data_IF_637688317730
#
_entry.id   IF_637688317730
#
_cell.length_a   1.000
_cell.length_b   1.000
_cell.length_c   1.000
_cell.angle_alpha   90.00
_cell.angle_beta   90.00
_cell.angle_gamma   90.00
#
_symmetry.space_group_name_H-M   'P 1'
#
loop_
_entity.id
_entity.type
_entity.pdbx_description
1 polymer ?
#
# COMPACT_ATOMS: atom_id res chain seq x y z
N UNK A 1 9.98 -25.54 5.29
CA UNK A 1 9.58 -24.47 6.08
C UNK A 1 8.80 -23.88 5.22
N UNK A 2 7.36 -23.70 5.56
CA UNK A 2 6.28 -23.44 4.60
C UNK A 2 6.51 -21.78 5.41
N UNK A 3 6.89 -20.69 4.24
CA UNK A 3 6.75 -19.33 4.14
C UNK A 3 5.46 -19.34 4.57
N UNK A 4 5.38 -18.03 5.91
CA UNK A 4 4.09 -17.53 5.99
C UNK A 4 3.54 -16.79 4.94
N UNK A 5 2.61 -16.94 4.77
CA UNK A 5 2.14 -15.83 3.79
C UNK A 5 1.60 -14.10 4.22
N UNK A 6 2.19 -13.32 3.37
CA UNK A 6 2.17 -12.22 3.56
C UNK A 6 0.81 -11.85 4.19
N UNK A 7 0.56 -10.75 5.05
CA UNK A 7 -0.73 -10.05 5.36
C UNK A 7 -0.92 -9.39 4.04
N UNK A 8 -2.60 -9.30 4.29
CA UNK A 8 -3.29 -8.76 2.36
C UNK A 8 -2.47 -7.22 3.01
N UNK A 9 -2.56 -6.75 1.77
CA UNK A 9 -2.90 -5.26 1.79
C UNK A 9 -3.49 -4.52 2.17
N UNK A 10 -4.55 -4.71 2.29
CA UNK A 10 -5.83 -4.36 3.23
C UNK A 10 -5.41 -4.42 4.60
N UNK A 11 -4.97 -5.85 5.06
CA UNK A 11 -4.69 -5.38 6.93
C UNK A 11 -3.69 -4.61 6.64
N UNK A 12 -2.77 -4.42 5.70
CA UNK A 12 -1.58 -4.11 6.55
C UNK A 12 -1.94 -2.15 6.51
N UNK A 13 -2.60 -1.95 5.22
CA UNK A 13 -2.84 -0.54 5.22
C UNK A 13 -3.93 0.21 6.06
N UNK A 14 -4.75 -0.79 6.56
CA UNK A 14 -6.08 -0.82 7.50
C UNK A 14 -4.81 -0.74 9.06
N UNK A 15 -4.10 -1.33 9.09
CA UNK A 15 -2.75 -1.71 10.71
C UNK A 15 -2.68 -0.28 10.72
N UNK A 16 -1.64 0.33 9.79
CA UNK A 16 -0.87 1.56 9.78
C UNK A 16 -1.54 2.63 9.48
N UNK A 17 -3.15 2.61 8.79
CA UNK A 17 -3.65 4.35 9.55
C UNK A 17 -4.47 4.35 10.74
N UNK A 18 -5.03 2.93 11.22
CA UNK A 18 -5.45 2.82 12.42
C UNK A 18 -4.52 3.12 13.58
N UNK A 19 -3.16 2.51 13.61
CA UNK A 19 -2.07 3.04 14.60
C UNK A 19 -1.70 4.28 14.63
N UNK A 20 -1.72 4.75 13.19
CA UNK A 20 -0.98 6.56 12.94
C UNK A 20 -2.37 7.03 13.73
N UNK A 21 -3.64 6.96 13.27
CA UNK A 21 -4.93 7.88 14.28
C UNK A 21 -4.40 7.55 15.56
N UNK A 22 -4.44 6.89 15.96
CA UNK A 22 -4.35 6.33 17.51
C UNK A 22 -3.66 7.18 18.16
N UNK A 23 -2.03 6.77 17.48
CA UNK A 23 -1.03 7.64 18.21
C UNK A 23 -1.60 9.18 17.74
N UNK A 24 -1.49 9.87 17.19
CA UNK A 24 -2.32 11.55 16.63
C UNK A 24 -2.85 11.58 17.42
N UNK A 25 -4.19 10.87 17.92
CA UNK A 25 -4.84 11.30 18.91
C UNK A 25 -4.76 11.34 20.41
N UNK A 26 -3.56 10.25 20.62
CA UNK A 26 -3.06 10.26 21.78
C UNK A 26 -2.34 11.24 22.77
N UNK A 27 -1.14 11.61 21.15
CA UNK A 27 -0.33 12.61 21.06
C UNK A 27 -1.20 13.70 22.05
N UNK A 28 -2.07 14.66 20.40
CA UNK A 28 -2.40 15.91 20.90
C UNK A 28 -3.48 15.98 21.98
N UNK A 29 -3.96 14.71 22.93
CA UNK A 29 -4.49 14.55 23.86
C UNK A 29 -3.65 15.13 25.12
N UNK A 30 -2.38 14.22 24.94
CA UNK A 30 -1.37 14.80 26.20
C UNK A 30 -0.83 16.29 25.75
N UNK A 31 -0.61 16.47 24.71
CA UNK A 31 -0.25 18.16 24.16
C UNK A 31 -0.98 19.11 25.42
N UNK A 32 -2.08 18.84 24.84
CA UNK A 32 -3.23 19.90 25.27
C UNK A 32 -3.46 19.87 26.16
N UNK A 33 -3.32 18.77 27.16
CA UNK A 33 -3.47 18.61 28.51
C UNK A 33 -2.41 19.26 29.15
N UNK A 34 -1.40 19.22 28.72
CA UNK A 34 0.18 19.26 29.57
C UNK A 34 -0.16 20.87 29.03
N UNK A 35 -0.29 21.18 28.00
CA UNK A 35 -0.85 22.92 27.90
C UNK A 35 -1.60 23.82 28.39
N UNK A 36 -2.54 23.60 28.55
CA UNK A 36 -3.89 23.89 29.88
C UNK A 36 -2.79 23.69 31.21
N UNK A 37 -2.96 22.37 31.39
CA UNK A 37 -1.77 22.67 33.05
C UNK A 37 -0.69 23.44 33.41
N UNK A 38 0.00 23.73 32.11
CA UNK A 38 1.14 24.91 32.27
C UNK A 38 0.60 26.13 32.31
N UNK A 39 -0.88 26.15 31.57
CA UNK A 39 -1.40 27.65 31.38
C UNK A 39 -1.90 28.11 32.78
N UNK A 40 -2.62 27.27 33.67
CA UNK A 40 -3.32 27.31 35.05
C UNK A 40 -2.01 27.53 35.99
N UNK A 41 -0.67 27.08 35.72
CA UNK A 41 0.38 27.23 36.46
C UNK A 41 0.90 29.07 36.56
N UNK A 42 1.00 29.06 35.64
CA UNK A 42 1.34 30.39 35.07
C UNK A 42 0.75 31.53 35.54
N UNK A 43 -0.47 31.12 35.46
CA UNK A 43 -1.47 32.46 35.51
C UNK A 43 -1.80 32.43 37.35
N UNK A 44 -1.91 31.56 37.69
CA UNK A 44 -1.38 31.49 39.06
C UNK A 44 -0.55 32.08 39.85
N UNK A 45 0.58 31.71 39.47
CA UNK A 45 2.19 32.72 39.84
C UNK A 45 1.36 34.13 39.61
N UNK A 46 1.42 34.58 38.10
CA UNK A 46 0.68 35.51 38.20
C UNK A 46 -0.23 36.48 38.95
N UNK A 47 -1.22 35.86 39.33
CA UNK A 47 -2.23 36.51 39.67
C UNK A 47 -1.49 36.57 41.54
N UNK A 48 -0.83 35.52 42.01
CA UNK A 48 -0.40 35.63 43.39
C UNK A 48 1.02 36.95 43.38
N UNK A 49 1.31 37.10 42.55
CA UNK A 49 2.66 38.01 42.46
C UNK A 49 2.06 39.60 42.15
N UNK A 50 1.04 39.59 41.80
CA UNK A 50 0.21 40.60 41.34
C UNK A 50 -0.42 40.71 43.01
N UNK A 51 -1.02 40.01 43.36
CA UNK A 51 -1.84 40.49 44.69
C UNK A 51 -0.65 40.75 45.72
N UNK A 52 0.16 40.15 45.96
CA UNK A 52 1.57 40.28 46.72
C UNK A 52 2.23 41.99 46.55
N UNK A 53 2.34 42.15 45.32
CA UNK A 53 2.71 43.70 45.69
C UNK A 53 1.60 44.83 45.45
N UNK A 54 0.19 44.50 45.56
CA UNK A 54 -0.74 45.11 46.25
C UNK A 54 -0.39 45.05 47.76
N UNK A 55 -0.77 44.30 48.26
CA UNK A 55 -0.35 43.86 49.70
C UNK A 55 0.75 44.57 50.66
N UNK A 56 2.08 44.40 49.46
CA UNK A 56 3.53 45.25 49.89
C UNK A 56 3.05 46.96 49.72
N UNK A 57 2.49 46.94 48.80
CA UNK A 57 2.22 48.53 48.68
C UNK A 57 0.95 49.24 50.16
N UNK A 58 0.58 48.24 50.28
CA UNK A 58 -0.29 48.90 51.68
C UNK A 58 0.39 48.76 53.18
N UNK A 59 1.44 47.78 52.99
CA UNK A 59 2.21 47.51 54.14
C UNK A 59 3.18 48.20 54.44
N UNK A 60 3.87 48.99 53.48
CA UNK A 60 4.82 50.02 52.96
C UNK A 60 4.14 51.22 53.56
N UNK A 61 3.36 51.55 53.84
CA UNK A 61 2.45 53.02 53.99
C UNK A 61 2.97 53.44 54.76
N UNK A 62 3.73 54.08 55.26
CA UNK A 62 4.22 54.43 56.90
C UNK A 62 3.35 55.67 57.60
N UNK A 63 2.63 56.14 56.53
CA UNK A 63 1.65 57.06 57.65
C UNK A 63 0.09 56.37 58.12
N UNK A 64 0.07 54.97 57.70
CA UNK A 64 -0.81 53.93 58.74
C UNK A 64 -0.14 53.43 60.33
N UNK A 65 -1.15 53.69 61.13
CA UNK A 65 -0.32 52.71 62.02
C UNK A 65 -0.71 50.99 61.83
N UNK A 66 0.28 50.60 62.31
CA UNK A 66 0.28 48.62 62.12
C UNK A 66 -1.30 48.32 61.49
N UNK A 67 -1.96 48.43 62.83
CA UNK A 67 -3.72 47.85 62.98
C UNK A 67 -4.14 48.11 61.85
N UNK A 68 -4.44 49.07 61.18
CA UNK A 68 -5.15 49.94 60.25
C UNK A 68 -4.42 49.51 58.78
N UNK A 69 -3.18 48.64 58.78
CA UNK A 69 -2.46 48.32 57.72
C UNK A 69 -3.00 46.81 57.60
N UNK A 70 -2.82 45.89 58.53
CA UNK A 70 -3.38 44.56 58.92
C UNK A 70 -5.21 44.76 58.65
N UNK A 71 -6.03 45.73 58.51
CA UNK A 71 -7.47 45.88 58.59
C UNK A 71 -7.66 45.93 57.01
N UNK A 72 -6.57 46.81 56.26
CA UNK A 72 -6.38 46.90 55.02
C UNK A 72 -6.31 45.77 54.77
N UNK A 73 -5.32 45.20 54.69
CA UNK A 73 -5.31 43.74 54.19
C UNK A 73 -6.06 42.69 54.29
N UNK A 74 -6.52 42.63 55.42
CA UNK A 74 -8.15 41.81 55.40
C UNK A 74 -9.00 41.91 54.81
N UNK A 75 -9.40 42.86 54.40
CA UNK A 75 -10.31 43.84 53.47
C UNK A 75 -9.78 43.09 52.05
N UNK A 76 -8.90 43.40 51.63
CA UNK A 76 -8.16 43.18 50.23
C UNK A 76 -8.61 41.32 50.29
N UNK A 77 -8.10 40.79 51.13
CA UNK A 77 -8.11 39.06 51.37
C UNK A 77 -9.75 38.91 51.25
N UNK A 78 -10.27 39.56 51.80
CA UNK A 78 -11.70 38.77 52.18
C UNK A 78 -12.50 39.09 50.71
N UNK A 79 -12.02 39.92 49.41
CA UNK A 79 -12.66 39.95 48.17
C UNK A 79 -12.07 38.94 47.20
N UNK A 80 -10.81 38.23 47.93
CA UNK A 80 -10.34 36.37 47.07
C UNK A 80 -10.89 35.44 47.78
N UNK A 81 -11.73 34.67 47.76
CA UNK A 81 -12.40 33.57 47.77
C UNK A 81 -11.77 32.52 47.93
N UNK A 82 -10.53 32.43 47.08
CA UNK A 82 -9.54 30.91 46.91
C UNK A 82 -8.08 31.15 47.67
N UNK A 83 -7.56 32.37 48.49
CA UNK A 83 -6.30 32.96 48.38
C UNK A 83 -7.04 33.21 50.07
N UNK A 84 -5.48 32.34 50.74
CA UNK A 84 -5.50 32.45 52.03
C UNK A 84 -3.93 32.85 52.02
N UNK A 85 -3.72 33.58 52.97
CA UNK A 85 -2.24 34.42 53.67
C UNK A 85 -1.88 34.32 55.31
N UNK A 86 -0.70 34.00 55.60
CA UNK A 86 -0.12 33.87 56.47
C UNK A 86 1.03 35.34 56.43
N UNK A 87 0.59 35.90 57.26
CA UNK A 87 1.72 37.08 57.56
C UNK A 87 2.54 37.40 58.86
N UNK A 88 4.15 37.17 58.66
CA UNK A 88 4.43 37.47 59.66
C UNK A 88 5.91 38.52 59.87
N UNK A 89 6.34 38.84 61.39
CA UNK A 89 7.46 39.99 61.16
C UNK A 89 8.50 39.78 61.04
N UNK A 90 8.64 38.75 59.99
CA UNK A 90 9.97 38.40 59.57
C UNK A 90 10.87 37.90 61.28
N UNK A 91 10.57 37.80 62.17
CA UNK A 91 10.93 37.22 63.15
C UNK A 91 10.32 35.77 63.50
N UNK A 92 9.10 35.63 62.79
CA UNK A 92 8.59 34.36 62.79
C UNK A 92 7.47 34.32 64.11
N UNK A 93 6.95 35.77 64.42
CA UNK A 93 5.78 36.34 64.85
C UNK A 93 4.33 36.34 64.19
N UNK A 94 3.27 36.00 63.65
CA UNK A 94 2.30 35.80 62.76
C UNK A 94 1.50 36.86 63.41
N UNK A 95 1.57 38.18 62.36
CA UNK A 95 0.86 39.36 62.62
C UNK A 95 -0.90 39.40 62.08
N UNK A 96 -0.93 38.26 60.86
CA UNK A 96 -2.51 38.11 60.31
C UNK A 96 -2.27 36.66 60.35
N UNK A 97 -3.18 35.86 59.73
CA UNK A 97 -3.32 34.58 59.39
C UNK A 97 -5.13 34.13 58.61
N UNK A 98 -5.01 34.23 57.56
CA UNK A 98 -6.79 34.13 56.83
C UNK A 98 -7.41 33.38 57.99
N UNK A 99 -8.76 33.32 58.26
CA UNK A 99 -9.80 32.61 58.42
C UNK A 99 -10.00 31.49 57.57
N UNK A 100 -10.29 30.57 58.02
CA UNK A 100 -10.86 29.39 57.34
C UNK A 100 -10.13 28.67 55.93
N UNK A 101 -8.33 29.13 55.96
CA UNK A 101 -7.67 28.48 55.19
C UNK A 101 -6.73 27.71 55.55
N UNK A 102 -5.81 26.85 54.72
CA UNK A 102 -5.18 25.59 55.88
C UNK A 102 -4.05 26.27 56.83
N UNK A 103 -4.00 25.09 57.34
CA UNK A 103 -2.56 25.68 58.70
C UNK A 103 -1.19 26.38 58.26
N UNK A 104 -1.35 27.35 57.67
CA UNK A 104 -0.29 28.05 57.19
C UNK A 104 0.85 27.67 58.50
N UNK A 105 0.52 28.46 59.30
CA UNK A 105 1.45 28.36 60.64
C UNK A 105 2.08 27.40 60.59
N UNK A 106 1.67 25.95 60.83
CA UNK A 106 1.99 24.70 60.72
C UNK A 106 3.18 24.22 59.68
N UNK A 107 2.84 24.70 58.44
CA UNK A 107 3.45 24.88 56.95
C UNK A 107 5.02 25.79 57.35
N UNK A 108 5.08 26.83 58.00
CA UNK A 108 6.53 27.73 57.91
C UNK A 108 6.84 26.79 59.00
N UNK A 109 6.73 25.99 60.16
CA UNK A 109 7.21 24.99 60.96
C UNK A 109 8.18 23.84 60.44
N UNK A 110 7.10 23.51 59.39
CA UNK A 110 8.17 22.05 58.61
C UNK A 110 9.47 22.14 57.88
N UNK A 111 10.02 22.07 58.30
CA UNK A 111 11.75 22.35 57.93
C UNK A 111 12.20 21.98 56.34
N UNK A 112 11.67 20.94 56.06
CA UNK A 112 11.84 20.81 54.62
C UNK A 112 10.71 22.01 53.60
N UNK A 113 9.59 22.07 54.08
CA UNK A 113 8.69 23.22 53.13
C UNK A 113 8.85 24.39 53.12
N UNK A 114 9.41 25.20 54.53
CA UNK A 114 9.87 26.21 54.84
C UNK A 114 10.87 26.57 53.55
N UNK A 115 12.19 25.69 54.02
CA UNK A 115 13.22 25.93 52.88
C UNK A 115 12.87 26.37 51.37
N UNK A 116 12.05 25.07 51.15
CA UNK A 116 11.86 25.20 49.64
C UNK A 116 11.14 26.72 49.21
N UNK A 117 9.95 27.09 50.17
CA UNK A 117 9.24 28.29 49.74
C UNK A 117 10.44 29.67 50.10
N UNK A 118 11.34 29.90 51.13
CA UNK A 118 12.12 30.78 50.75
C UNK A 118 12.97 31.44 49.80
N UNK A 119 13.02 30.64 49.13
CA UNK A 119 13.78 30.79 47.53
C UNK A 119 12.71 31.26 46.60
N UNK A 120 11.45 31.64 46.94
CA UNK A 120 10.43 32.52 46.29
C UNK A 120 9.70 31.41 45.09
N UNK A 121 10.11 29.77 45.59
CA UNK A 121 9.42 28.92 44.86
C UNK A 121 7.84 28.67 44.81
N UNK A 122 7.47 28.44 43.21
CA UNK A 122 5.84 28.24 43.81
C UNK A 122 5.83 26.20 44.10
N UNK A 123 5.11 26.10 44.98
CA UNK A 123 5.01 24.86 45.60
C UNK A 123 3.59 24.53 45.38
N UNK A 124 3.58 23.45 44.99
CA UNK A 124 1.98 22.72 44.72
C UNK A 124 1.70 21.63 45.95
N UNK A 125 1.20 21.87 46.30
CA UNK A 125 0.81 20.90 48.40
C UNK A 125 -0.23 20.73 48.35
N UNK A 126 -0.45 19.48 48.73
CA UNK A 126 -1.27 18.90 48.85
C UNK A 126 -1.96 18.26 50.43
N UNK A 127 -2.70 18.88 51.20
CA UNK A 127 -3.29 19.03 52.34
C UNK A 127 -4.10 17.48 52.87
N UNK A 128 -2.77 16.84 53.38
CA UNK A 128 -3.70 15.57 54.11
C UNK A 128 -4.93 15.95 55.17
N UNK A 129 -5.57 17.16 55.91
CA UNK A 129 -6.67 16.77 55.91
C UNK A 129 -7.19 17.81 55.30
N UNK A 130 -8.63 17.45 54.49
CA UNK A 130 -9.34 18.01 53.60
C UNK A 130 -10.47 18.65 54.57
N UNK A 131 -10.36 20.50 54.04
CA UNK A 131 -10.93 21.24 54.29
C UNK A 131 -12.31 21.68 53.59
N UNK A 132 -13.59 21.71 54.09
CA UNK A 132 -14.96 22.01 53.49
C UNK A 132 -14.96 23.51 53.45
N UNK A 133 -14.25 24.16 52.01
CA UNK A 133 -14.99 25.33 51.89
C UNK A 133 -16.20 25.47 50.89
N UNK A 134 -16.55 26.58 50.88
CA UNK A 134 -18.34 27.27 50.05
C UNK A 134 -17.40 27.88 49.33
N UNK A 135 -17.53 27.41 47.39
CA UNK A 135 -17.43 28.15 46.39
C UNK A 135 -18.29 28.30 45.51
N UNK A 136 -19.01 29.24 45.22
CA UNK A 136 -20.49 29.46 44.32
C UNK A 136 -21.52 28.73 44.67
N UNK A 137 -21.29 29.05 46.05
CA UNK A 137 -22.56 27.80 47.45
C UNK A 137 -22.54 26.79 47.34
N UNK A 138 -21.22 25.53 46.28
CA UNK A 138 -21.68 24.51 46.41
C UNK A 138 -20.36 24.34 47.69
N UNK A 139 -20.34 23.12 48.64
CA UNK A 139 -19.45 22.92 49.72
C UNK A 139 -18.55 21.98 48.59
N UNK A 140 -17.21 22.15 48.61
CA UNK A 140 -15.95 21.90 48.18
C UNK A 140 -15.44 21.36 49.23
N UNK A 141 -14.63 19.85 49.26
CA UNK A 141 -13.47 19.65 49.95
C UNK A 141 -11.89 20.01 49.12
N UNK A 142 -11.56 21.11 49.73
CA UNK A 142 -10.31 21.88 49.42
C UNK A 142 -8.83 21.07 49.98
N UNK A 143 -8.35 20.60 48.61
CA UNK A 143 -6.78 19.82 49.00
C UNK A 143 -5.84 20.10 48.72
N UNK A 144 -5.60 20.39 47.28
CA UNK A 144 -4.41 21.15 47.23
C UNK A 144 -4.48 22.56 46.34
N UNK A 145 -3.31 22.86 47.06
CA UNK A 145 -2.73 24.65 47.41
C UNK A 145 -1.77 24.33 46.16
N UNK A 146 -1.27 25.73 45.67
CA UNK A 146 -0.59 26.39 45.17
C UNK A 146 0.18 27.48 46.15
N UNK A 147 1.41 26.77 47.05
CA UNK A 147 2.13 28.20 47.56
C UNK A 147 3.18 28.43 47.35
N UNK A 148 3.20 30.41 47.64
CA UNK A 148 4.19 31.35 47.31
C UNK A 148 4.62 32.13 48.40
N UNK A 149 5.77 32.04 48.97
CA UNK A 149 6.55 32.42 50.27
C UNK A 149 7.34 33.81 49.57
N UNK A 150 7.10 35.04 49.85
CA UNK A 150 7.61 36.47 49.47
C UNK A 150 7.67 37.60 50.19
N UNK A 151 9.39 37.78 50.81
CA UNK A 151 10.16 38.85 51.26
C UNK A 151 9.49 39.57 50.97
N UNK A 152 8.23 40.70 52.10
CA UNK A 152 8.03 42.12 51.59
C UNK A 152 8.95 42.69 52.47
N UNK A 153 9.08 44.44 52.20
CA UNK A 153 9.13 45.41 52.59
C UNK A 153 10.95 45.06 53.22
N UNK A 154 11.46 46.25 53.42
CA UNK A 154 12.94 46.44 54.11
C UNK A 154 13.00 47.07 55.39
N UNK A 155 13.68 46.38 56.31
CA UNK A 155 14.20 46.62 57.90
C UNK A 155 15.40 47.48 57.44
N UNK A 156 15.69 48.69 58.70
CA UNK A 156 17.11 49.62 58.35
C UNK A 156 18.25 48.49 58.32
N UNK A 157 18.25 47.26 58.55
CA UNK A 157 19.44 46.16 58.78
C UNK A 157 18.95 45.67 57.42
N UNK A 158 18.51 45.43 56.22
CA UNK A 158 18.48 45.29 54.83
C UNK A 158 18.05 43.85 54.79
N UNK A 159 17.19 43.65 56.01
CA UNK A 159 16.56 42.02 55.94
C UNK A 159 14.53 42.41 55.91
N UNK A 160 13.86 41.29 55.04
CA UNK A 160 12.46 41.58 55.26
C UNK A 160 11.99 42.07 56.26
N UNK A 161 11.18 43.42 55.78
CA UNK A 161 10.11 43.85 57.18
C UNK A 161 9.21 42.70 57.43
N UNK A 162 8.58 41.67 56.51
CA UNK A 162 7.50 40.58 56.87
C UNK A 162 7.82 39.90 55.35
N UNK A 163 7.32 38.16 56.04
CA UNK A 163 7.18 37.52 55.41
C UNK A 163 5.42 37.01 54.94
N UNK A 164 5.32 37.07 53.48
CA UNK A 164 4.11 36.91 52.88
C UNK A 164 4.12 35.24 52.41
N UNK A 165 3.19 34.47 53.50
CA UNK A 165 3.27 33.18 52.95
C UNK A 165 1.39 33.18 52.09
N UNK A 166 1.92 33.04 50.65
CA UNK A 166 -0.17 32.60 49.97
C UNK A 166 -0.10 31.54 49.98
N UNK A 167 -1.40 30.98 49.93
CA UNK A 167 -1.92 30.17 49.52
C UNK A 167 -3.00 29.75 49.05
N UNK A 168 -3.09 29.75 47.43
CA UNK A 168 -3.93 29.47 46.03
C UNK A 168 -4.39 28.56 45.96
N UNK A 169 -5.96 28.10 45.90
CA UNK A 169 -6.89 26.75 46.21
C UNK A 169 -6.97 26.40 44.70
N UNK A 170 -6.42 25.00 43.90
CA UNK A 170 -6.43 24.87 42.77
C UNK A 170 -7.42 23.20 42.48
N UNK A 171 -7.65 23.30 43.57
CA UNK A 171 -9.19 22.31 43.05
C UNK A 171 -9.75 22.30 42.26
N UNK A 172 -10.25 23.84 42.11
CA UNK A 172 -11.53 23.94 40.62
C UNK A 172 -10.23 23.20 39.23
N UNK A 173 -8.93 24.01 39.37
CA UNK A 173 -8.53 23.56 38.29
C UNK A 173 -8.31 22.13 37.86
N UNK A 174 -7.87 21.77 39.16
CA UNK A 174 -7.69 20.12 39.06
C UNK A 174 -9.00 19.16 38.71
N UNK A 175 -9.88 19.66 39.17
CA UNK A 175 -11.29 19.20 38.83
C UNK A 175 -11.43 19.55 37.15
N UNK A 176 -11.25 20.87 36.53
CA UNK A 176 -11.52 21.07 35.23
C UNK A 176 -10.43 20.12 34.41
N UNK A 177 -8.99 20.33 35.13
CA UNK A 177 -8.24 19.55 34.12
C UNK A 177 -8.70 18.03 33.98
N UNK A 178 -9.48 17.71 34.76
CA UNK A 178 -9.41 15.89 34.73
C UNK A 178 -11.11 15.78 33.92
N UNK A 179 -11.98 16.53 33.67
CA UNK A 179 -12.99 17.08 33.28
C UNK A 179 -12.89 16.77 32.00
N UNK A 180 -12.43 18.06 31.42
CA UNK A 180 -11.37 17.83 30.52
C UNK A 180 -10.55 16.65 29.58
N UNK A 181 -9.63 16.29 30.49
CA UNK A 181 -9.24 14.94 30.31
C UNK A 181 -10.18 13.82 30.18
N UNK A 182 -11.52 13.39 30.68
CA UNK A 182 -12.01 12.24 30.47
C UNK A 182 -13.02 12.52 29.12
N UNK A 183 -13.40 14.11 28.97
CA UNK A 183 -14.11 14.70 27.72
C UNK A 183 -13.08 14.23 26.19
N UNK A 184 -11.75 14.56 26.56
CA UNK A 184 -10.87 14.68 25.69
C UNK A 184 -10.30 13.04 25.07
N UNK A 185 -10.33 12.16 26.23
CA UNK A 185 -10.48 10.61 26.23
C UNK A 185 -11.57 9.97 24.94
N UNK A 186 -12.51 10.59 26.01
CA UNK A 186 -13.37 9.69 25.17
C UNK A 186 -13.95 9.85 23.59
N UNK A 187 -13.46 11.41 23.42
CA UNK A 187 -14.06 12.40 21.98
C UNK A 187 -12.67 11.15 21.37
N UNK A 188 -11.87 10.94 21.91
CA UNK A 188 -10.63 10.70 20.95
C UNK A 188 -10.62 9.08 20.51
N UNK A 189 -11.16 8.42 21.44
CA UNK A 189 -12.03 7.09 21.36
C UNK A 189 -12.80 6.57 20.39
N UNK A 190 -14.17 7.98 20.62
CA UNK A 190 -15.23 7.69 19.46
C UNK A 190 -14.83 7.76 18.11
N UNK A 191 -13.68 8.61 18.05
CA UNK A 191 -13.57 9.83 16.63
C UNK A 191 -12.56 8.60 16.10
N UNK A 192 -11.52 7.77 16.82
CA UNK A 192 -10.85 6.92 16.48
C UNK A 192 -11.62 5.40 16.17
N UNK A 193 -12.31 5.08 16.50
CA UNK A 193 -13.33 4.00 16.21
C UNK A 193 -14.34 4.49 15.28
N UNK A 194 -14.38 5.28 14.54
CA UNK A 194 -15.44 5.98 13.50
C UNK A 194 -14.49 5.79 12.06
N UNK A 195 -13.48 6.55 12.48
CA UNK A 195 -12.08 6.39 11.60
C UNK A 195 -11.84 4.90 11.12
N UNK A 196 -11.23 4.22 11.66
CA UNK A 196 -10.95 2.93 11.79
C UNK A 196 -12.45 1.87 11.08
N UNK A 197 -13.86 2.42 11.75
CA UNK A 197 -14.55 1.91 10.49
C UNK A 197 -14.86 2.18 9.16
N UNK A 198 -14.69 3.43 9.16
CA UNK A 198 -14.61 4.17 7.79
C UNK A 198 -13.63 3.23 6.84
N UNK A 199 -12.33 3.33 7.26
CA UNK A 199 -10.99 2.64 6.84
C UNK A 199 -11.20 1.21 6.51
N UNK A 200 -12.01 0.38 7.15
CA UNK A 200 -12.69 -1.06 7.12
C UNK A 200 -13.13 -1.15 6.18
N UNK A 201 -14.71 -0.05 6.14
CA UNK A 201 -15.62 -0.04 4.52
C UNK A 201 -14.70 0.69 3.35
N UNK A 202 -13.96 1.69 3.61
CA UNK A 202 -13.20 1.67 2.48
C UNK A 202 -12.42 0.96 1.94
N UNK A 203 -11.70 0.51 1.89
CA UNK A 203 -10.41 -0.72 2.25
C UNK A 203 -11.33 -1.90 1.79
N UNK A 204 -12.48 -2.13 2.02
CA UNK A 204 -13.10 -3.78 1.81
C UNK A 204 -14.00 -3.45 0.46
N UNK A 205 -14.28 -2.18 -0.03
CA UNK A 205 -14.93 -1.98 -1.33
C UNK A 205 -14.18 -1.67 -1.93
N UNK A 206 -13.35 -0.99 -1.69
CA UNK A 206 -12.16 -0.78 -3.13
C UNK A 206 -11.20 -2.12 -3.26
N UNK A 207 -11.51 -3.63 -2.90
CA UNK A 207 -11.02 -4.66 -2.91
C UNK A 207 -11.82 -5.11 -3.41
N UNK A 208 -13.25 -5.08 -3.49
CA UNK A 208 -14.23 -5.74 -4.19
C UNK A 208 -14.16 -5.71 -5.79
N UNK A 209 -13.84 -4.91 -6.69
CA UNK A 209 -13.72 -5.00 -8.01
C UNK A 209 -12.14 -6.11 -8.26
N UNK A 210 -11.11 -6.13 -7.48
CA UNK A 210 -9.79 -6.65 -8.15
C UNK A 210 -10.31 -8.17 -7.73
N UNK A 211 -11.05 -8.51 -6.43
CA UNK A 211 -11.96 -10.12 -6.24
C UNK A 211 -12.57 -10.27 -7.48
N UNK A 212 -13.53 -9.29 -8.33
CA UNK A 212 -13.85 -10.06 -9.38
C UNK A 212 -13.33 -10.30 -10.40
N UNK A 213 -12.30 -8.97 -10.58
CA UNK A 213 -11.73 -9.91 -12.00
C UNK A 213 -10.89 -10.87 -11.83
N UNK A 214 -10.53 -11.39 -10.45
CA UNK A 214 -9.25 -11.99 -10.28
C UNK A 214 -10.61 -13.69 -10.07
N UNK A 215 -11.69 -13.83 -9.70
CA UNK A 215 -12.54 -14.83 -10.40
C UNK A 215 -12.60 -15.18 -11.63
N UNK A 216 -12.95 -13.76 -12.31
CA UNK A 216 -13.71 -14.12 -13.95
C UNK A 216 -12.28 -14.92 -14.39
N UNK A 217 -10.85 -13.81 -14.31
CA UNK A 217 -9.85 -14.83 -14.38
C UNK A 217 -9.68 -15.99 -14.36
N UNK A 218 -10.01 -16.52 -12.75
CA UNK A 218 -9.64 -18.49 -12.96
C UNK A 218 -10.57 -19.03 -13.78
N UNK A 219 -11.54 -18.00 -13.68
CA UNK A 219 -12.74 -19.13 -14.28
C UNK A 219 -12.94 -19.27 -16.01
N UNK A 220 -11.78 -18.29 -16.74
CA UNK A 220 -11.46 -18.74 -18.14
C UNK A 220 -10.86 -19.86 -18.53
N UNK A 221 -11.30 -20.90 -18.90
CA UNK A 221 -10.39 -22.43 -19.61
C UNK A 221 -10.56 -22.11 -20.91
N UNK A 222 -10.00 -23.10 -21.55
CA UNK A 222 -9.30 -23.36 -23.00
C UNK A 222 -10.65 -23.71 -24.21
N UNK A 223 -11.78 -23.83 -23.27
CA UNK A 223 -13.34 -23.62 -23.74
C UNK A 223 -13.78 -22.15 -24.00
N UNK A 224 -13.46 -21.34 -23.19
CA UNK A 224 -14.22 -20.32 -23.19
C UNK A 224 -12.51 -19.49 -23.30
N UNK A 225 -12.04 -18.82 -23.95
CA UNK A 225 -11.23 -18.20 -24.88
C UNK A 225 -11.69 -16.80 -24.83
N UNK A 226 -12.97 -16.69 -25.78
CA UNK A 226 -13.66 -15.72 -26.01
C UNK A 226 -14.45 -14.36 -24.88
N UNK A 227 -14.11 -15.16 -23.99
CA UNK A 227 -14.35 -13.84 -22.48
C UNK A 227 -13.45 -13.20 -22.68
N UNK A 228 -14.05 -12.09 -22.20
CA UNK A 228 -13.55 -10.52 -22.24
C UNK A 228 -13.75 -10.12 -20.75
N UNK A 229 -12.75 -9.06 -20.36
CA UNK A 229 -13.04 -8.34 -19.23
C UNK A 229 -13.61 -7.18 -19.33
N UNK A 230 -14.57 -6.55 -18.96
CA UNK A 230 -15.08 -5.53 -19.53
C UNK A 230 -14.57 -4.23 -19.13
N UNK A 231 -13.77 -3.07 -19.59
CA UNK A 231 -12.87 -2.11 -18.89
C UNK A 231 -13.34 -1.33 -18.62
N UNK A 232 -14.99 -0.88 -18.75
CA UNK A 232 -15.74 0.18 -18.19
C UNK A 232 -16.20 -0.69 -16.94
N UNK A 233 -16.10 -1.36 -16.56
CA UNK A 233 -17.00 -2.37 -15.17
C UNK A 233 -16.05 -2.26 -14.17
N UNK A 234 -15.03 -1.87 -14.62
CA UNK A 234 -14.22 -1.85 -13.51
C UNK A 234 -13.35 -0.69 -13.13
N UNK A 235 -12.94 0.28 -12.05
CA UNK A 235 -12.19 1.41 -11.33
C UNK A 235 -11.16 1.72 -12.64
N UNK A 236 -10.71 3.28 -12.81
CA UNK A 236 -10.20 3.38 -13.73
C UNK A 236 -8.40 2.80 -13.76
N UNK A 237 -8.05 2.79 -12.49
CA UNK A 237 -6.68 2.16 -12.19
C UNK A 237 -6.58 0.69 -12.83
N UNK A 238 -7.76 0.45 -12.74
CA UNK A 238 -7.60 -1.39 -13.43
C UNK A 238 -8.08 -1.09 -14.93
N UNK A 239 -8.54 -0.23 -15.35
CA UNK A 239 -8.96 -0.28 -17.09
C UNK A 239 -7.49 -0.99 -18.10
N UNK A 240 -6.51 -0.46 -17.24
CA UNK A 240 -5.19 -0.43 -17.91
C UNK A 240 -4.84 -2.54 -17.76
N UNK A 241 -5.38 -2.63 -17.33
CA UNK A 241 -4.93 -4.35 -16.64
C UNK A 241 -6.26 -5.06 -17.55
N UNK A 242 -7.32 -4.71 -17.77
CA UNK A 242 -8.15 -4.97 -18.30
C UNK A 242 -8.06 -5.58 -19.76
N UNK A 243 -7.53 -4.26 -20.12
CA UNK A 243 -7.10 -4.43 -21.73
C UNK A 243 -6.00 -5.36 -21.79
N UNK A 244 -5.29 -5.11 -21.25
CA UNK A 244 -3.67 -5.75 -21.35
C UNK A 244 -3.93 -7.28 -21.29
N UNK A 245 -4.98 -7.17 -20.60
CA UNK A 245 -5.19 -9.35 -20.41
C UNK A 245 -6.21 -9.32 -21.06
N UNK A 246 -7.01 -8.94 -21.93
CA UNK A 246 -7.96 -9.12 -22.95
C UNK A 246 -7.25 -8.98 -24.41
N UNK A 247 -6.30 -8.62 -24.63
CA UNK A 247 -5.24 -8.41 -25.74
C UNK A 247 -4.30 -9.81 -25.55
N UNK A 248 -4.12 -10.23 -24.37
CA UNK A 248 -3.27 -11.55 -23.77
C UNK A 248 -4.60 -12.78 -24.45
N UNK A 249 -5.58 -12.53 -23.78
CA UNK A 249 -6.51 -13.32 -24.29
C UNK A 249 -6.47 -13.51 -26.05
N UNK A 250 -6.51 -12.52 -26.64
CA UNK A 250 -7.06 -12.87 -28.15
C UNK A 250 -5.50 -13.49 -28.47
N UNK A 251 -4.56 -13.22 -27.97
CA UNK A 251 -3.45 -13.84 -28.93
C UNK A 251 -3.10 -15.06 -28.58
N UNK A 252 -3.82 -15.89 -27.34
CA UNK A 252 -4.13 -17.49 -27.07
C UNK A 252 -4.80 -17.53 -28.07
N UNK A 253 -5.97 -17.26 -27.74
CA UNK A 253 -7.26 -17.57 -28.60
C UNK A 253 -6.60 -18.08 -30.58
N UNK A 254 -6.07 -17.09 -30.58
CA UNK A 254 -5.65 -17.13 -32.12
C UNK A 254 -4.68 -18.19 -32.43
N UNK A 255 -3.48 -18.20 -31.43
CA UNK A 255 -3.00 -19.28 -31.01
C UNK A 255 -3.56 -21.11 -31.44
N UNK A 256 -4.96 -20.91 -30.47
CA UNK A 256 -5.31 -22.31 -30.02
C UNK A 256 -6.56 -22.24 -31.23
N UNK A 257 -6.68 -21.46 -31.88
CA UNK A 257 -7.14 -21.32 -33.10
C UNK A 257 -6.76 -22.02 -34.59
N UNK A 258 -5.60 -21.30 -34.73
CA UNK A 258 -4.20 -21.98 -35.64
C UNK A 258 -3.93 -23.30 -35.20
N UNK A 259 -3.79 -23.81 -34.34
CA UNK A 259 -3.27 -25.00 -33.85
C UNK A 259 -4.49 -26.27 -33.93
N UNK A 260 -5.71 -25.69 -33.40
CA UNK A 260 -7.01 -26.42 -34.08
C UNK A 260 -6.92 -26.90 -35.53
N UNK A 261 -7.50 -25.85 -35.97
CA UNK A 261 -7.13 -26.09 -37.55
C UNK A 261 -5.81 -26.75 -37.98
N UNK A 262 -4.79 -26.54 -37.85
CA UNK A 262 -3.57 -27.11 -38.16
C UNK A 262 -3.95 -28.72 -37.89
N UNK A 263 -4.05 -29.28 -36.73
CA UNK A 263 -4.56 -30.53 -36.17
C UNK A 263 -6.10 -31.37 -37.30
N UNK A 264 -6.77 -30.70 -37.49
CA UNK A 264 -7.82 -30.82 -38.53
C UNK A 264 -7.51 -30.94 -39.93
N UNK A 265 -6.39 -30.13 -40.36
CA UNK A 265 -6.12 -30.19 -41.69
C UNK A 265 -5.02 -31.46 -41.74
N UNK A 266 -4.24 -31.91 -40.96
CA UNK A 266 -3.39 -33.13 -40.98
C UNK A 266 -4.28 -34.16 -40.83
N UNK A 267 -5.45 -34.13 -40.11
CA UNK A 267 -6.11 -35.56 -39.67
C UNK A 267 -6.82 -35.47 -41.50
N UNK A 268 -7.27 -34.56 -41.98
CA UNK A 268 -7.99 -34.63 -43.28
C UNK A 268 -6.79 -35.35 -44.59
N UNK A 269 -5.48 -34.26 -44.57
CA UNK A 269 -4.44 -34.75 -45.37
C UNK A 269 -3.72 -36.38 -45.03
N UNK A 270 -4.04 -36.83 -44.18
CA UNK A 270 -3.25 -38.27 -43.53
C UNK A 270 -4.86 -39.48 -44.03
N UNK A 271 -5.86 -38.95 -43.65
CA UNK A 271 -7.63 -39.84 -43.94
C UNK A 271 -7.39 -40.04 -45.34
N UNK A 272 -7.09 -39.42 -45.86
CA UNK A 272 -7.49 -39.75 -47.73
C UNK A 272 -6.25 -41.08 -48.50
N UNK A 273 -5.19 -40.56 -48.40
CA UNK A 273 -4.15 -42.00 -48.61
C UNK A 273 -4.47 -43.02 -47.83
N UNK A 274 -4.49 -42.71 -46.44
CA UNK A 274 -4.94 -44.53 -45.99
C UNK A 274 -6.01 -44.94 -46.67
N UNK A 275 -7.02 -44.06 -46.70
CA UNK A 275 -8.26 -44.42 -47.14
C UNK A 275 -8.04 -45.36 -48.83
N UNK A 276 -7.06 -44.75 -49.44
CA UNK A 276 -6.79 -45.20 -50.66
C UNK A 276 -6.38 -46.72 -50.95
N UNK A 277 -5.14 -46.60 -50.05
CA UNK A 277 -4.45 -47.96 -49.95
C UNK A 277 -5.28 -49.14 -48.81
N UNK A 278 -6.06 -48.92 -48.23
CA UNK A 278 -7.17 -50.05 -47.85
C UNK A 278 -8.06 -50.24 -48.62
N UNK A 279 -8.63 -49.37 -49.50
CA UNK A 279 -9.34 -49.62 -50.51
C UNK A 279 -9.15 -50.63 -51.90
N UNK A 280 -7.29 -50.42 -52.00
CA UNK A 280 -6.82 -50.86 -53.20
C UNK A 280 -6.07 -52.09 -52.66
N UNK A 281 -5.99 -51.88 -51.67
CA UNK A 281 -5.32 -53.52 -51.11
C UNK A 281 -6.64 -54.32 -51.10
N UNK A 282 -8.28 -53.79 -50.08
CA UNK A 282 -9.26 -54.70 -49.79
C UNK A 282 -9.77 -54.89 -51.98
N UNK A 283 -9.32 -54.81 -53.03
CA UNK A 283 -10.14 -55.04 -54.27
C UNK A 283 -8.90 -55.38 -54.73
N UNK A 284 -7.43 -55.40 -54.47
CA UNK A 284 -6.33 -56.83 -54.80
C UNK A 284 -6.89 -58.12 -54.21
N UNK A 285 -7.05 -57.80 -52.38
CA UNK A 285 -7.60 -59.02 -52.16
C UNK A 285 -8.92 -59.84 -52.34
N UNK A 286 -10.21 -58.80 -53.12
CA UNK A 286 -11.45 -59.97 -53.03
C UNK A 286 -11.40 -60.67 -54.45
N UNK A 287 -10.38 -60.99 -54.81
CA UNK A 287 -9.97 -62.11 -55.88
C UNK A 287 -8.61 -62.37 -56.19
N UNK A 288 -8.71 -63.86 -56.82
CA UNK A 288 -7.54 -63.76 -57.46
C UNK A 288 -7.10 -62.99 -58.75
N UNK A 289 -5.64 -62.52 -58.34
CA UNK A 289 -5.22 -61.53 -59.27
C UNK A 289 -4.00 -62.12 -59.82
N UNK A 290 -3.67 -62.04 -60.86
CA UNK A 290 -2.07 -62.35 -61.83
C UNK A 290 -1.29 -61.93 -60.36
N UNK A 291 0.06 -62.16 -60.91
CA UNK A 291 1.06 -61.81 -60.46
C UNK A 291 1.42 -60.25 -60.97
N UNK A 292 1.37 -59.64 -62.17
CA UNK A 292 1.70 -58.74 -62.77
C UNK A 292 1.20 -57.55 -61.90
N UNK A 293 -0.42 -57.99 -61.71
CA UNK A 293 -1.35 -57.14 -61.29
C UNK A 293 -0.92 -56.88 -59.88
N UNK A 294 -0.64 -57.66 -58.95
CA UNK A 294 -0.20 -57.68 -57.69
C UNK A 294 1.06 -56.58 -57.42
N UNK A 295 1.97 -56.90 -58.63
CA UNK A 295 2.79 -56.04 -58.16
C UNK A 295 2.77 -54.66 -58.69
N UNK A 296 1.64 -54.33 -59.57
CA UNK A 296 0.96 -53.12 -60.13
C UNK A 296 0.39 -52.55 -59.04
N UNK A 297 -0.20 -52.92 -58.19
CA UNK A 297 -0.94 -52.56 -56.71
C UNK A 297 0.23 -51.89 -55.69
N UNK A 298 1.24 -53.30 -55.42
CA UNK A 298 2.14 -52.52 -54.54
C UNK A 298 2.80 -51.82 -55.06
N UNK A 299 3.62 -51.40 -56.02
CA UNK A 299 4.22 -50.30 -56.67
C UNK A 299 3.40 -49.22 -56.27
N UNK A 300 2.15 -49.16 -56.59
CA UNK A 300 0.89 -47.75 -56.32
C UNK A 300 1.13 -47.38 -54.98
N UNK A 301 0.82 -49.01 -53.84
CA UNK A 301 0.73 -48.39 -52.42
C UNK A 301 2.08 -47.81 -52.05
N UNK A 302 3.04 -48.23 -52.40
CA UNK A 302 4.56 -48.09 -52.44
C UNK A 302 4.84 -46.11 -52.71
N UNK A 303 4.15 -46.00 -53.74
CA UNK A 303 4.18 -44.20 -54.12
C UNK A 303 3.62 -43.29 -53.31
N UNK A 304 2.16 -44.33 -52.95
CA UNK A 304 1.48 -43.40 -51.67
C UNK A 304 2.06 -43.50 -50.29
N UNK A 305 2.97 -44.78 -49.73
CA UNK A 305 3.53 -44.39 -48.94
C UNK A 305 4.90 -43.67 -49.13
N UNK A 306 5.41 -43.00 -49.99
CA UNK A 306 6.40 -42.22 -50.20
C UNK A 306 5.87 -41.09 -49.83
N UNK A 307 4.83 -40.91 -50.82
CA UNK A 307 3.95 -38.84 -50.92
C UNK A 307 3.50 -39.15 -49.37
N UNK A 308 3.12 -40.02 -48.31
CA UNK A 308 2.69 -39.54 -46.92
C UNK A 308 4.02 -39.66 -46.30
N UNK A 309 4.61 -39.97 -46.36
CA UNK A 309 6.41 -39.62 -45.99
C UNK A 309 6.88 -38.35 -45.83
N UNK A 310 6.50 -37.89 -47.23
CA UNK A 310 7.14 -36.57 -47.85
C UNK A 310 5.85 -35.29 -47.50
N UNK A 311 4.45 -35.71 -47.15
CA UNK A 311 3.70 -34.88 -45.84
C UNK A 311 3.91 -35.05 -44.84
N UNK A 312 4.41 -35.87 -44.06
CA UNK A 312 4.81 -35.39 -42.55
C UNK A 312 5.71 -34.76 -42.40
N UNK A 313 6.93 -35.46 -43.24
CA UNK A 313 8.08 -34.56 -43.35
C UNK A 313 7.56 -32.99 -43.29
N UNK A 314 7.22 -32.69 -44.12
CA UNK A 314 6.57 -30.90 -44.47
C UNK A 314 5.79 -30.28 -43.43
N UNK A 315 4.81 -31.34 -43.15
CA UNK A 315 3.98 -30.66 -41.88
C UNK A 315 5.06 -30.60 -40.47
N UNK A 316 6.05 -31.58 -40.46
CA UNK A 316 7.01 -31.37 -39.44
C UNK A 316 8.19 -30.23 -39.61
N UNK A 317 8.22 -29.73 -40.59
CA UNK A 317 9.41 -28.51 -41.09
C UNK A 317 8.25 -27.30 -40.61
N UNK A 318 7.16 -27.50 -41.01
CA UNK A 318 6.17 -25.98 -41.25
C UNK A 318 6.03 -25.74 -39.48
N UNK A 319 5.40 -26.91 -38.42
CA UNK A 319 5.46 -27.05 -37.24
C UNK A 319 6.73 -25.98 -36.23
N UNK A 320 8.26 -26.97 -36.86
CA UNK A 320 9.07 -26.37 -36.13
C UNK A 320 9.33 -24.65 -36.93
N UNK A 321 9.46 -24.30 -37.97
CA UNK A 321 9.16 -23.10 -38.78
C UNK A 321 8.33 -21.94 -37.78
N UNK A 322 7.02 -22.38 -37.58
CA UNK A 322 6.29 -21.45 -37.03
C UNK A 322 6.59 -21.51 -35.61
N UNK A 323 7.16 -22.56 -34.62
CA UNK A 323 7.70 -22.42 -33.44
C UNK A 323 9.06 -21.69 -33.45
N UNK A 324 9.32 -21.19 -34.17
CA UNK A 324 10.73 -20.34 -33.94
C UNK A 324 12.06 -21.77 -33.57
N UNK A 325 11.63 -22.99 -33.83
CA UNK A 325 12.54 -24.44 -33.47
C UNK A 325 13.61 -24.01 -35.07
N UNK A 326 13.65 -24.01 -35.71
CA UNK A 326 14.30 -23.75 -36.92
C UNK A 326 15.74 -23.24 -36.45
N UNK A 327 17.08 -23.61 -36.52
CA UNK A 327 18.23 -22.77 -36.35
C UNK A 327 18.92 -22.91 -37.79
N UNK A 328 18.18 -21.65 -38.75
CA UNK A 328 18.92 -21.86 -40.36
C UNK A 328 20.55 -22.04 -40.32
N UNK A 329 21.39 -22.87 -40.59
CA UNK A 329 22.91 -22.86 -40.89
C UNK A 329 23.13 -21.59 -41.73
N UNK A 330 23.49 -20.61 -41.73
CA UNK A 330 23.38 -19.38 -41.67
C UNK A 330 24.93 -19.93 -42.51
N UNK A 331 24.94 -19.69 -44.22
CA UNK A 331 26.64 -19.50 -45.15
C UNK A 331 26.11 -18.87 -45.94
N UNK A 332 27.48 -17.72 -46.53
CA UNK A 332 27.02 -17.09 -47.67
C UNK A 332 27.05 -18.20 -49.09
N UNK A 333 26.33 -17.79 -50.02
CA UNK A 333 26.17 -18.67 -50.58
C UNK A 333 26.04 -18.20 -52.30
N UNK A 334 26.11 -18.63 -53.28
CA UNK A 334 25.63 -18.14 -55.13
C UNK A 334 24.40 -18.39 -54.87
N UNK A 335 23.60 -17.84 -55.75
CA UNK A 335 22.18 -18.02 -55.34
C UNK A 335 22.13 -19.01 -57.06
N UNK A 336 22.48 -18.27 -57.79
CA UNK A 336 22.69 -19.38 -59.26
C UNK A 336 22.94 -20.62 -58.98
N UNK A 337 24.11 -20.64 -58.47
CA UNK A 337 24.34 -22.31 -58.23
C UNK A 337 23.78 -22.89 -57.29
N UNK A 338 22.88 -22.51 -56.81
CA UNK A 338 21.88 -23.21 -55.78
C UNK A 338 20.88 -23.43 -56.71
N UNK A 339 20.43 -22.72 -57.71
CA UNK A 339 19.05 -23.07 -58.71
C UNK A 339 19.67 -23.87 -59.77
N UNK A 340 21.14 -23.60 -60.16
CA UNK A 340 21.25 -24.79 -60.80
C UNK A 340 21.71 -26.29 -60.20
N UNK A 341 21.88 -26.08 -59.42
CA UNK A 341 21.59 -27.35 -58.78
C UNK A 341 20.65 -28.59 -58.09
N UNK A 342 19.24 -27.51 -58.14
CA UNK A 342 18.01 -27.72 -57.95
C UNK A 342 17.41 -28.01 -59.49
N UNK A 343 17.98 -27.19 -60.71
CA UNK A 343 17.41 -27.47 -62.42
C UNK A 343 17.99 -28.96 -62.88
N UNK A 344 19.04 -29.21 -62.60
CA UNK A 344 19.57 -30.65 -62.57
C UNK A 344 18.95 -31.61 -62.00
N UNK A 345 19.13 -31.51 -61.07
CA UNK A 345 17.67 -32.61 -60.48
C UNK A 345 16.19 -32.51 -61.10
N UNK A 346 15.76 -31.80 -61.50
CA UNK A 346 14.23 -31.18 -62.46
C UNK A 346 13.97 -31.53 -63.87
N UNK A 347 15.50 -31.40 -64.36
CA UNK A 347 15.66 -31.38 -65.50
C UNK A 347 15.18 -33.06 -67.00
N UNK A 348 15.18 -33.95 -65.98
CA UNK A 348 14.21 -35.56 -66.64
C UNK A 348 12.99 -34.83 -66.24
N UNK A 349 12.41 -34.91 -65.31
CA UNK A 349 11.21 -34.60 -65.46
C UNK A 349 10.57 -33.62 -66.31
N UNK A 350 11.19 -32.33 -66.40
CA UNK A 350 10.63 -31.54 -67.48
C UNK A 350 10.80 -31.56 -68.68
N UNK A 351 11.77 -32.39 -68.98
CA UNK A 351 11.92 -32.90 -70.68
C UNK A 351 10.35 -34.33 -70.98
N UNK A 352 10.27 -34.75 -70.10
CA UNK A 352 9.06 -35.83 -69.63
C UNK A 352 8.16 -35.10 -69.84
N UNK A 353 7.43 -33.61 -69.52
CA UNK A 353 6.57 -32.76 -69.36
C UNK A 353 6.56 -32.12 -70.65
N UNK A 354 7.64 -32.04 -71.54
CA UNK A 354 7.95 -31.38 -72.62
C UNK A 354 7.65 -29.68 -72.09
N UNK A 355 8.40 -29.40 -70.85
CA UNK A 355 8.62 -28.12 -70.26
C UNK A 355 9.80 -27.39 -70.39
N UNK A 356 10.30 -26.14 -70.88
CA UNK A 356 11.90 -26.20 -70.90
C UNK A 356 12.06 -24.98 -69.59
N UNK A 357 13.15 -25.79 -69.32
CA UNK A 357 13.52 -25.10 -67.93
C UNK A 357 15.21 -23.91 -68.36
N UNK A 358 14.44 -22.27 -68.17
CA UNK A 358 15.65 -21.82 -68.56
C UNK A 358 16.12 -20.66 -67.45
N UNK A 359 16.98 -20.68 -66.86
CA UNK A 359 17.69 -19.96 -66.16
C UNK A 359 18.30 -18.52 -66.87
N UNK A 360 17.56 -17.52 -66.16
CA UNK A 360 18.03 -15.90 -66.34
C UNK A 360 18.32 -14.70 -65.38
N UNK A 361 19.71 -15.21 -65.49
CA UNK A 361 20.28 -13.94 -64.04
C UNK A 361 21.71 -14.17 -64.04
N UNK A 362 22.44 -13.22 -63.21
CA UNK A 362 23.77 -13.18 -62.96
C UNK A 362 23.89 -13.77 -61.25
N UNK A 363 25.17 -13.95 -61.05
CA UNK A 363 25.61 -14.23 -60.14
C UNK A 363 24.97 -13.54 -58.84
N UNK A 364 24.35 -13.87 -57.75
CA UNK A 364 24.48 -13.04 -56.42
C UNK A 364 24.16 -13.75 -55.57
N UNK A 365 25.03 -13.29 -54.48
CA UNK A 365 25.66 -14.00 -53.00
C UNK A 365 24.65 -13.19 -51.98
N UNK A 366 23.67 -14.52 -51.27
CA UNK A 366 22.99 -13.85 -50.26
C UNK A 366 23.12 -14.97 -49.31
N UNK A 367 23.16 -14.51 -48.21
CA UNK A 367 23.26 -15.26 -46.91
C UNK A 367 22.16 -15.83 -46.56
N UNK A 368 21.82 -17.31 -46.68
CA UNK A 368 21.33 -18.15 -45.93
C UNK A 368 21.20 -19.49 -45.89
N UNK A 369 20.51 -20.63 -45.32
CA UNK A 369 20.62 -21.97 -45.14
C UNK A 369 20.32 -22.58 -46.37
N UNK A 370 21.47 -23.60 -46.78
CA UNK A 370 20.96 -23.78 -48.71
C UNK A 370 20.75 -24.79 -48.56
N UNK A 371 19.77 -25.77 -47.96
CA UNK A 371 18.89 -27.35 -47.20
C UNK A 371 17.53 -26.31 -47.76
N UNK A 372 17.05 -25.50 -46.87
CA UNK A 372 16.07 -24.41 -46.62
C UNK A 372 15.44 -23.58 -48.28
N UNK A 373 17.07 -23.25 -48.96
CA UNK A 373 17.04 -22.61 -50.01
C UNK A 373 16.58 -22.95 -51.16
N UNK A 374 17.10 -24.83 -51.04
CA UNK A 374 17.08 -25.33 -52.04
C UNK A 374 15.40 -26.13 -52.36
N UNK A 375 15.00 -26.53 -51.06
CA UNK A 375 13.67 -26.66 -50.57
C UNK A 375 12.61 -25.57 -50.94
N UNK A 376 12.51 -24.64 -50.91
CA UNK A 376 12.17 -23.45 -51.44
C UNK A 376 11.81 -22.91 -52.69
N UNK A 377 13.02 -23.13 -53.26
CA UNK A 377 13.26 -23.73 -55.16
C UNK A 377 12.63 -24.59 -55.97
N UNK A 378 13.33 -26.14 -55.30
CA UNK A 378 12.33 -26.74 -55.48
C UNK A 378 10.91 -27.10 -55.03
N UNK A 379 10.38 -26.76 -54.17
CA UNK A 379 8.79 -26.85 -54.15
C UNK A 379 8.17 -25.81 -55.64
N UNK A 380 8.43 -24.39 -55.88
CA UNK A 380 8.43 -23.35 -56.63
C UNK A 380 8.99 -23.96 -58.30
N UNK A 381 9.70 -24.78 -58.34
CA UNK A 381 9.81 -25.05 -60.02
C UNK A 381 8.88 -26.36 -59.76
N UNK A 382 8.78 -27.66 -58.85
CA UNK A 382 7.89 -28.43 -59.34
C UNK A 382 6.93 -27.95 -59.57
N UNK A 383 6.12 -27.16 -59.01
CA UNK A 383 4.99 -26.49 -58.69
C UNK A 383 4.13 -25.52 -60.07
N UNK A 384 5.79 -25.05 -61.16
CA UNK A 384 5.91 -24.87 -62.25
C UNK A 384 5.78 -25.70 -63.59
N UNK A 385 6.65 -26.95 -63.15
CA UNK A 385 6.77 -27.81 -64.13
C UNK A 385 5.28 -28.75 -64.65
N UNK A 386 4.91 -28.83 -63.05
CA UNK A 386 3.58 -29.43 -63.02
C UNK A 386 2.12 -28.77 -63.44
N UNK A 387 2.19 -27.10 -63.81
CA UNK A 387 1.31 -26.83 -63.93
C UNK A 387 1.46 -25.93 -65.43
N UNK A 388 2.68 -25.78 -65.68
CA UNK A 388 2.69 -25.33 -67.43
C UNK A 388 2.61 -26.21 -68.39
N UNK A 389 1.57 -25.44 -69.45
CA UNK A 389 1.18 -26.70 -70.70
C UNK A 389 3.01 -27.13 -71.46
N UNK A 390 2.63 -28.62 -71.83
CA UNK A 390 3.28 -28.48 -72.68
C UNK A 390 4.11 -27.60 -74.27
N UNK A 391 5.36 -27.41 -73.78
CA UNK A 391 5.58 -27.09 -75.26
C UNK A 391 6.27 -25.53 -74.66
N UNK A 392 5.67 -24.98 -73.56
CA UNK A 392 6.23 -23.58 -72.77
C UNK A 392 7.25 -23.83 -71.94
N UNK A 393 7.79 -22.85 -71.73
CA UNK A 393 9.00 -22.55 -71.02
C UNK A 393 9.10 -22.28 -69.20
#
# INVERSE_FOLDING_TARGET
>A
MAAKRPFSLATRLTFFISLATIIAFFAFTWIMIHSVKAHFEERDVHDLRQLSTTLETVLDHADYPQARRLEIVRNIIAGYANVFICLDDGQGNILFQSPDGPDLSHMLSTPGLAMQLRDGNVISWTDPQPRKMVHDNHPMETRAWRLIMLPLGKQADGKPAYHLLMALSIDFHLHYINELKAKLISAATIISLLIIAIVLFVVYQGHKPIRQISRQIQNITSRDLDVRLDPQAVPIELERLALSFNHMLERIEDVFTRQSNFSADIAHEIRTPITNLVTQTEIALSQSRSQQELEEVLYSNLEEFSRMSRMVSDMLFLAQADNNQLIPEQQALDLAEEVHKVFEFFEAWAEEKAVALRFVGSHCRVTGDPLMLRRAISNLLSNAIRYTPAGQA
#
